data_IF_708964708941
#
_entry.id   IF_708964708941
#
_cell.length_a   1.000
_cell.length_b   1.000
_cell.length_c   1.000
_cell.angle_alpha   90.00
_cell.angle_beta   90.00
_cell.angle_gamma   90.00
#
_symmetry.space_group_name_H-M   'P 1'
#
loop_
_entity.id
_entity.type
_entity.pdbx_description
1 polymer ?
#
# COMPACT_ATOMS: atom_id res chain seq x y z
N UNK A 1 21.46 -12.66 6.08
CA UNK A 1 20.08 -12.25 5.82
C UNK A 1 19.89 -13.00 7.11
N UNK A 2 18.69 -12.48 7.40
CA UNK A 2 17.81 -13.40 8.00
C UNK A 2 17.12 -14.95 7.97
N UNK A 3 16.79 -15.81 8.62
CA UNK A 3 16.25 -16.93 8.06
C UNK A 3 15.14 -17.54 9.46
N UNK A 4 14.31 -18.34 8.60
CA UNK A 4 13.03 -18.79 9.28
C UNK A 4 13.11 -19.35 10.89
N UNK A 5 14.57 -20.22 11.11
CA UNK A 5 14.71 -21.13 12.96
C UNK A 5 15.26 -19.55 13.47
N UNK A 6 15.83 -18.74 13.09
CA UNK A 6 15.77 -17.29 14.28
C UNK A 6 14.70 -16.82 15.04
N UNK A 7 13.27 -17.21 14.28
CA UNK A 7 12.16 -16.60 14.47
C UNK A 7 11.28 -17.37 15.34
N UNK A 8 11.82 -18.95 15.70
CA UNK A 8 10.91 -19.56 16.55
C UNK A 8 10.67 -19.14 18.35
N UNK A 9 9.71 -18.83 18.55
CA UNK A 9 9.44 -18.45 19.59
C UNK A 9 9.26 -16.97 20.07
N UNK A 10 9.57 -15.71 18.76
CA UNK A 10 9.55 -14.92 18.65
C UNK A 10 8.13 -14.30 18.23
N UNK A 11 7.78 -14.52 17.37
CA UNK A 11 6.68 -13.66 16.38
C UNK A 11 5.61 -13.40 17.40
N UNK A 12 5.11 -13.71 18.21
CA UNK A 12 4.30 -13.25 19.03
C UNK A 12 4.48 -11.75 19.65
N UNK A 13 5.94 -11.81 20.14
CA UNK A 13 6.61 -10.77 20.83
C UNK A 13 6.98 -9.44 19.71
N UNK A 14 7.32 -9.86 18.83
CA UNK A 14 7.47 -9.20 17.33
C UNK A 14 6.09 -8.72 17.00
N UNK A 15 5.08 -9.21 16.96
CA UNK A 15 3.73 -8.68 16.14
C UNK A 15 3.67 -7.72 17.46
N UNK A 16 3.74 -7.81 19.10
CA UNK A 16 3.28 -6.74 19.85
C UNK A 16 4.19 -5.73 19.70
N UNK A 17 5.47 -5.76 19.35
CA UNK A 17 6.30 -4.63 19.69
C UNK A 17 6.05 -3.67 18.30
N UNK A 18 5.60 -4.28 17.15
CA UNK A 18 5.00 -4.24 15.84
C UNK A 18 4.14 -3.09 16.43
N UNK A 19 2.96 -3.69 16.76
CA UNK A 19 1.45 -2.71 17.39
C UNK A 19 1.55 -1.88 18.40
N UNK A 20 3.15 -1.64 19.24
CA UNK A 20 2.90 -0.90 19.73
C UNK A 20 3.69 0.20 19.16
N UNK A 21 4.17 0.14 18.38
CA UNK A 21 5.06 1.02 17.61
C UNK A 21 4.65 1.73 16.87
N UNK A 22 4.13 1.00 16.32
CA UNK A 22 3.19 1.55 14.40
C UNK A 22 1.46 1.47 14.88
N UNK A 23 0.94 2.45 14.58
CA UNK A 23 -0.61 2.71 15.13
C UNK A 23 -1.07 2.25 13.57
N UNK A 24 -2.48 1.54 14.29
CA UNK A 24 -2.98 0.40 13.02
C UNK A 24 -4.30 0.96 13.03
N UNK A 25 -5.02 0.94 12.04
CA UNK A 25 -6.71 1.22 12.06
C UNK A 25 -6.68 3.27 11.83
N UNK A 26 -7.54 3.72 13.29
CA UNK A 26 -7.81 5.11 13.23
C UNK A 26 -6.59 5.51 14.13
N UNK A 27 -6.10 4.97 14.36
CA UNK A 27 -4.97 5.67 15.99
C UNK A 27 -3.85 6.57 14.66
N UNK A 28 -3.20 7.85 15.32
CA UNK A 28 -2.21 8.38 14.88
C UNK A 28 -1.30 7.73 16.00
N UNK A 29 0.18 8.42 15.61
CA UNK A 29 1.15 8.48 16.66
C UNK A 29 0.90 9.79 17.49
N UNK A 30 1.45 9.18 18.99
CA UNK A 30 1.09 10.44 19.91
C UNK A 30 2.16 11.35 20.06
N UNK A 31 3.40 10.99 19.74
CA UNK A 31 4.18 12.02 19.33
C UNK A 31 5.16 11.48 17.74
N UNK A 32 5.66 12.77 17.59
CA UNK A 32 5.84 13.14 16.29
C UNK A 32 7.62 12.57 16.32
N UNK A 33 8.25 12.00 15.40
CA UNK A 33 9.50 12.11 15.32
C UNK A 33 10.21 13.25 14.39
N UNK A 34 11.20 13.39 14.89
CA UNK A 34 12.23 14.11 14.27
C UNK A 34 12.38 13.78 12.77
N UNK A 35 12.63 12.45 12.10
CA UNK A 35 12.24 12.36 10.72
C UNK A 35 11.12 13.19 10.14
N UNK A 36 10.39 12.74 10.85
CA UNK A 36 8.25 13.08 9.76
C UNK A 36 8.74 14.70 9.97
N UNK A 37 9.25 15.56 10.89
CA UNK A 37 8.93 16.58 11.04
C UNK A 37 9.87 17.45 10.15
N UNK A 38 11.42 17.15 9.67
CA UNK A 38 12.29 17.32 9.00
C UNK A 38 11.59 16.86 7.30
N UNK A 39 10.58 16.22 7.40
CA UNK A 39 10.35 15.89 5.97
C UNK A 39 10.34 17.08 5.45
N UNK A 40 11.14 17.53 4.23
CA UNK A 40 11.27 18.57 3.10
C UNK A 40 9.51 19.15 2.45
N UNK A 41 9.14 18.31 1.72
CA UNK A 41 7.56 18.39 1.11
C UNK A 41 6.47 18.99 2.21
N UNK A 42 6.84 19.30 3.77
CA UNK A 42 5.81 20.17 4.31
C UNK A 42 5.89 21.34 3.93
N UNK A 43 6.98 21.97 3.49
CA UNK A 43 7.01 23.15 2.85
C UNK A 43 5.98 23.76 1.87
N UNK A 44 5.64 22.75 1.15
CA UNK A 44 4.58 22.89 -0.09
C UNK A 44 2.78 22.49 0.51
N UNK A 45 3.40 21.77 1.91
CA UNK A 45 1.55 22.03 2.57
C UNK A 45 0.83 23.40 2.33
N UNK A 46 1.38 24.53 2.56
CA UNK A 46 0.40 25.79 2.19
C UNK A 46 0.51 26.08 1.10
N UNK A 47 0.69 25.08 -0.05
CA UNK A 47 0.15 25.53 -1.35
C UNK A 47 -1.07 24.07 -2.06
N UNK A 48 -1.42 23.16 -0.99
CA UNK A 48 -1.95 21.97 -1.32
C UNK A 48 -3.40 23.11 -1.43
N UNK A 49 -4.59 21.47 -1.78
CA UNK A 49 -5.60 22.38 -2.08
C UNK A 49 -6.24 23.20 -0.75
N UNK A 50 -7.19 24.16 -0.90
CA UNK A 50 -7.46 24.89 0.47
C UNK A 50 -8.40 24.44 1.18
N UNK A 51 -9.06 23.38 0.75
CA UNK A 51 -9.88 22.02 1.83
C UNK A 51 -9.03 21.11 2.62
N UNK A 52 -7.63 21.17 2.38
CA UNK A 52 -6.89 20.16 3.06
C UNK A 52 -6.31 21.14 4.25
N UNK A 53 -6.19 22.67 4.56
CA UNK A 53 -5.40 23.36 5.19
C UNK A 53 -4.97 22.99 6.72
N UNK A 54 -6.69 22.28 7.46
CA UNK A 54 -7.26 22.27 8.55
C UNK A 54 -6.93 21.12 8.37
N UNK A 55 -5.71 20.22 7.91
CA UNK A 55 -5.21 18.51 8.15
C UNK A 55 -4.03 18.37 8.40
N UNK A 56 -3.24 19.59 8.81
CA UNK A 56 -1.68 19.31 8.48
C UNK A 56 -1.12 18.34 10.10
N UNK A 57 -1.65 19.16 10.83
CA UNK A 57 -1.53 18.42 11.91
C UNK A 57 -1.80 17.06 12.07
N UNK A 58 -3.09 17.00 11.56
CA UNK A 58 -3.40 15.51 11.69
C UNK A 58 -2.78 14.59 10.68
N UNK A 59 -2.25 14.95 8.80
CA UNK A 59 -1.38 14.81 8.65
C UNK A 59 0.12 14.25 9.14
N UNK A 60 0.79 15.26 9.93
CA UNK A 60 1.65 14.84 11.05
C UNK A 60 1.81 13.87 11.94
N UNK A 61 0.80 13.62 12.07
CA UNK A 61 0.58 12.88 13.56
C UNK A 61 0.20 11.21 12.47
N UNK A 62 -0.24 11.38 11.71
CA UNK A 62 -0.97 9.95 10.83
C UNK A 62 0.98 9.61 10.22
N UNK A 63 1.99 9.97 9.78
CA UNK A 63 2.94 10.04 9.50
C UNK A 63 3.77 8.42 9.72
N UNK A 64 3.76 7.84 9.01
CA UNK A 64 4.30 6.29 9.93
C UNK A 64 3.10 5.58 10.59
N UNK A 65 1.85 5.70 10.38
CA UNK A 65 0.64 4.53 10.49
C UNK A 65 0.23 4.19 9.53
N UNK A 66 0.36 3.05 10.01
CA UNK A 66 -0.59 1.68 8.75
C UNK A 66 -1.90 1.96 8.34
N UNK A 67 -2.53 2.52 8.54
CA UNK A 67 -4.30 2.51 8.66
C UNK A 67 -5.07 1.48 8.70
N UNK A 68 -6.52 1.29 8.45
CA UNK A 68 -7.53 0.18 8.32
C UNK A 68 -7.20 -0.28 6.96
N UNK A 69 -8.75 -1.06 6.99
CA UNK A 69 -8.52 -1.60 5.69
C UNK A 69 -7.95 -3.11 5.21
N UNK A 70 -7.01 -2.66 3.67
CA UNK A 70 -6.25 -3.54 3.43
C UNK A 70 -4.69 -3.61 3.32
N UNK A 71 -4.37 -2.73 4.48
CA UNK A 71 -3.17 -2.05 4.56
C UNK A 71 -3.15 -3.22 5.69
N UNK A 72 -1.62 -3.60 6.02
CA UNK A 72 -0.90 -4.60 6.91
C UNK A 72 0.47 -4.32 6.44
N UNK A 73 0.90 -5.06 7.61
CA UNK A 73 2.65 -5.19 8.18
C UNK A 73 2.74 -6.70 7.87
N UNK A 74 3.59 -7.28 7.37
CA UNK A 74 3.65 -8.79 6.98
C UNK A 74 5.51 -8.83 7.63
N UNK A 75 5.48 -10.50 8.13
CA UNK A 75 6.41 -10.73 8.54
C UNK A 75 6.52 -12.01 7.51
N UNK A 76 7.18 -12.63 6.15
CA UNK A 76 7.09 -13.10 5.81
C UNK A 76 8.60 -13.87 5.10
N UNK A 77 8.40 -15.69 5.25
CA UNK A 77 9.21 -16.49 4.35
C UNK A 77 9.36 -16.84 3.08
N UNK A 78 10.43 -16.82 2.21
CA UNK A 78 10.52 -16.68 1.03
C UNK A 78 10.99 -19.02 0.94
N UNK A 79 10.96 -19.09 -0.62
CA UNK A 79 10.77 -20.62 -0.56
C UNK A 79 12.33 -21.09 -0.51
N UNK A 80 13.26 -20.15 0.00
CA UNK A 80 14.32 -20.88 0.57
C UNK A 80 14.74 -20.32 2.00
N UNK A 81 13.51 -19.95 2.95
CA UNK A 81 13.40 -20.07 3.95
C UNK A 81 14.05 -18.09 4.32
N UNK A 82 14.16 -17.26 3.93
CA UNK A 82 15.12 -16.17 3.72
C UNK A 82 13.58 -15.04 4.47
N UNK A 83 14.00 -14.56 5.76
CA UNK A 83 12.96 -13.23 6.23
C UNK A 83 13.07 -12.17 5.05
N UNK A 84 11.80 -11.63 4.80
CA UNK A 84 11.36 -10.77 4.12
C UNK A 84 10.31 -9.72 4.94
N UNK A 85 10.37 -8.18 4.76
CA UNK A 85 9.74 -7.53 5.89
C UNK A 85 8.51 -6.83 4.55
N UNK A 86 7.10 -7.05 4.55
CA UNK A 86 6.72 -6.50 3.62
C UNK A 86 5.36 -5.87 4.46
N UNK A 87 5.05 -4.01 3.94
CA UNK A 87 4.18 -3.51 4.73
C UNK A 87 3.26 -3.13 3.39
N UNK A 88 2.07 -2.42 3.64
CA UNK A 88 1.50 -1.99 2.47
C UNK A 88 0.67 -0.57 3.40
N UNK A 89 0.92 0.19 2.86
CA UNK A 89 -0.37 1.31 3.25
C UNK A 89 -0.06 2.75 2.27
N UNK A 90 -0.93 3.56 2.18
CA UNK A 90 -0.50 4.79 1.09
C UNK A 90 -0.89 6.53 1.83
N UNK A 91 -1.67 7.40 1.27
CA UNK A 91 -1.64 8.59 1.67
C UNK A 91 -1.91 8.64 3.11
N UNK A 92 -2.98 7.75 3.80
CA UNK A 92 -3.86 8.15 4.50
C UNK A 92 -4.71 8.92 4.49
N UNK A 93 -5.30 9.39 5.74
CA UNK A 93 -6.04 10.55 5.53
C UNK A 93 -6.33 11.74 4.70
N UNK A 94 -5.54 12.38 4.85
CA UNK A 94 -4.66 13.49 3.69
C UNK A 94 -4.93 13.33 2.54
N UNK A 95 -3.88 11.89 1.81
CA UNK A 95 -4.96 11.51 0.21
C UNK A 95 -6.15 11.47 -0.31
N UNK A 96 -6.90 10.54 0.94
CA UNK A 96 -8.19 10.54 0.53
C UNK A 96 -8.84 12.13 -0.04
N UNK A 97 -8.84 13.19 1.41
CA UNK A 97 -9.30 14.01 1.13
C UNK A 97 -8.81 15.43 0.08
N UNK A 98 -7.68 14.97 -0.40
CA UNK A 98 -6.92 15.94 -1.82
C UNK A 98 -8.13 14.81 -2.90
N UNK A 99 -7.78 13.73 -3.16
CA UNK A 99 -8.83 13.40 -3.99
C UNK A 99 -10.09 13.87 -4.15
N UNK A 100 -10.68 13.48 -3.09
CA UNK A 100 -12.64 14.22 -2.70
C UNK A 100 -12.90 15.58 -3.64
N UNK A 101 -11.58 16.68 -2.71
CA UNK A 101 -11.62 17.88 -3.39
C UNK A 101 -11.55 17.91 -4.62
N UNK A 102 -10.59 17.38 -5.56
CA UNK A 102 -10.33 17.39 -6.97
C UNK A 102 -11.23 17.06 -7.36
N UNK A 103 -11.83 15.73 -7.25
CA UNK A 103 -13.42 14.50 -7.71
C UNK A 103 -14.04 15.61 -8.06
N UNK A 104 -14.50 16.75 -6.97
CA UNK A 104 -15.70 17.55 -6.59
C UNK A 104 -15.64 18.78 -7.45
N UNK A 105 -14.19 18.94 -7.32
CA UNK A 105 -14.14 20.43 -8.48
C UNK A 105 -14.35 19.81 -10.06
N UNK A 106 -13.85 18.62 -10.24
CA UNK A 106 -13.64 17.72 -12.12
C UNK A 106 -15.56 17.80 -11.76
N UNK A 107 -16.55 17.30 -11.01
CA UNK A 107 -17.58 17.01 -11.23
C UNK A 107 -18.25 18.31 -11.71
N UNK A 108 -18.12 19.24 -10.54
CA UNK A 108 -18.88 21.02 -11.03
C UNK A 108 -18.40 21.69 -12.54
N UNK A 109 -16.95 21.45 -12.71
CA UNK A 109 -16.69 22.09 -14.34
C UNK A 109 -17.24 20.98 -15.17
N UNK A 110 -17.43 19.96 -14.92
CA UNK A 110 -18.20 19.20 -15.57
C UNK A 110 -19.72 19.31 -16.17
N UNK A 111 -20.23 19.84 -15.47
CA UNK A 111 -21.25 20.55 -14.81
C UNK A 111 -21.87 21.80 -15.27
N UNK A 112 -21.17 22.30 -15.30
CA UNK A 112 -20.84 24.40 -15.84
C UNK A 112 -20.42 23.84 -17.19
N UNK A 113 -19.60 22.97 -17.86
CA UNK A 113 -19.44 22.53 -19.09
C UNK A 113 -20.50 22.34 -19.64
N UNK A 114 -21.78 21.66 -19.31
CA UNK A 114 -22.65 21.14 -19.61
C UNK A 114 -21.73 19.91 -20.46
N UNK A 115 -21.10 18.86 -19.99
CA UNK A 115 -20.18 17.73 -20.34
C UNK A 115 -20.82 16.26 -20.43
N UNK A 116 -21.04 15.81 -20.84
CA UNK A 116 -22.04 14.42 -20.99
C UNK A 116 -21.14 13.47 -20.59
N UNK A 117 -20.97 12.91 -19.47
CA UNK A 117 -19.86 11.58 -19.08
C UNK A 117 -20.90 10.88 -19.08
N UNK A 118 -20.67 9.26 -19.17
CA UNK A 118 -20.91 8.32 -19.24
C UNK A 118 -21.35 8.03 -17.51
N UNK A 119 -20.52 8.56 -16.70
CA UNK A 119 -20.97 8.54 -15.54
C UNK A 119 -20.11 9.66 -14.47
N UNK A 120 -21.02 10.22 -13.67
CA UNK A 120 -20.36 11.35 -12.98
C UNK A 120 -19.01 11.09 -12.18
N UNK A 121 -18.49 10.14 -12.12
CA UNK A 121 -17.19 9.49 -11.30
C UNK A 121 -16.17 9.36 -12.49
N UNK A 122 -16.52 9.95 -13.77
CA UNK A 122 -15.44 9.92 -14.39
C UNK A 122 -15.40 11.24 -15.27
N UNK A 123 -15.46 12.42 -14.33
CA UNK A 123 -15.43 13.40 -14.01
C UNK A 123 -13.70 13.44 -14.42
N UNK A 124 -13.10 14.81 -15.09
CA UNK A 124 -11.38 14.43 -15.26
C UNK A 124 -11.20 16.75 -15.42
N UNK A 125 -10.24 16.30 -15.77
CA UNK A 125 -9.50 17.85 -15.91
C UNK A 125 -8.38 17.20 -17.16
N UNK A 126 -8.99 18.79 -17.61
CA UNK A 126 -8.15 18.85 -19.07
C UNK A 126 -6.46 19.33 -18.86
N UNK A 127 -5.61 18.97 -19.59
CA UNK A 127 -4.04 18.89 -19.40
C UNK A 127 -3.94 20.78 -19.82
N UNK A 128 -3.10 20.97 -19.00
CA UNK A 128 -2.49 22.86 -18.77
C UNK A 128 -3.53 23.89 -18.66
N UNK A 129 -4.64 23.63 -17.92
CA UNK A 129 -5.86 24.17 -17.24
C UNK A 129 -4.82 24.34 -15.60
N UNK A 130 -5.49 25.41 -14.36
CA UNK A 130 -4.76 25.84 -13.36
C UNK A 130 -5.66 24.52 -12.85
N UNK A 131 -7.03 24.09 -12.31
CA UNK A 131 -7.30 23.17 -12.01
C UNK A 131 -6.69 21.55 -11.77
N UNK A 132 -5.98 21.65 -13.54
CA UNK A 132 -5.39 20.30 -13.84
C UNK A 132 -3.32 20.49 -12.97
N UNK A 133 -3.08 21.54 -12.91
CA UNK A 133 -2.26 21.93 -12.57
C UNK A 133 -2.16 21.98 -11.12
N UNK A 134 -3.30 22.04 -10.42
CA UNK A 134 -3.36 22.11 -9.01
C UNK A 134 -3.79 20.60 -8.16
N UNK A 135 -4.62 20.28 -9.09
CA UNK A 135 -4.60 18.48 -8.83
C UNK A 135 -3.32 17.89 -9.17
N UNK A 136 -2.61 18.23 -10.20
CA UNK A 136 -1.25 17.08 -10.41
C UNK A 136 -0.61 17.51 -9.12
N UNK A 137 0.02 18.51 -8.70
CA UNK A 137 0.65 19.14 -7.70
C UNK A 137 0.33 18.13 -5.91
N UNK A 138 -1.22 18.60 -6.08
CA UNK A 138 -1.27 17.53 -5.13
C UNK A 138 -1.15 16.18 -4.91
N UNK A 139 -1.59 15.41 -6.06
CA UNK A 139 -1.33 14.26 -6.59
C UNK A 139 0.15 13.71 -6.13
N UNK A 140 1.09 14.69 -6.63
CA UNK A 140 2.59 14.47 -6.80
C UNK A 140 3.01 14.35 -5.20
N UNK A 141 2.45 15.51 -4.15
CA UNK A 141 2.59 15.52 -2.76
C UNK A 141 1.98 14.38 -1.94
N UNK A 142 0.30 14.07 -2.83
CA UNK A 142 0.19 13.04 -1.40
C UNK A 142 1.19 11.65 -2.11
N UNK A 143 1.38 11.61 -3.31
CA UNK A 143 2.48 10.24 -3.72
C UNK A 143 3.52 10.14 -2.69
N UNK A 144 4.16 11.40 -2.46
CA UNK A 144 5.56 11.50 -1.50
C UNK A 144 5.23 10.94 -0.45
N UNK A 145 4.09 11.92 0.38
CA UNK A 145 3.80 11.69 1.49
C UNK A 145 3.73 10.00 1.75
N UNK A 146 3.01 9.09 0.95
CA UNK A 146 3.03 7.56 1.12
C UNK A 146 3.94 7.09 0.69
N UNK A 147 4.85 7.49 -0.08
CA UNK A 147 6.18 7.00 0.09
C UNK A 147 6.84 7.44 1.61
N UNK A 148 6.94 8.07 1.57
CA UNK A 148 7.52 8.55 2.82
C UNK A 148 7.09 7.78 4.52
N UNK A 149 5.66 8.13 4.42
CA UNK A 149 4.76 7.17 5.54
C UNK A 149 5.66 6.01 5.31
N UNK A 150 5.60 5.33 4.20
CA UNK A 150 6.01 4.29 4.15
C UNK A 150 7.27 3.82 4.50
N UNK A 151 8.54 4.14 4.27
CA UNK A 151 9.35 4.57 4.73
C UNK A 151 10.12 4.80 6.25
N UNK A 152 9.16 5.92 6.63
CA UNK A 152 9.09 5.53 8.33
C UNK A 152 8.52 4.44 8.70
N UNK A 153 7.25 3.78 8.23
CA UNK A 153 7.12 2.39 8.92
C UNK A 153 8.07 1.55 8.62
N UNK A 154 8.67 1.15 7.31
CA UNK A 154 9.53 0.56 7.12
C UNK A 154 11.02 0.34 8.31
N UNK A 155 11.29 1.69 8.73
CA UNK A 155 12.13 2.28 9.79
C UNK A 155 12.16 1.43 11.02
N UNK A 156 11.19 1.43 11.49
CA UNK A 156 10.32 1.22 12.85
C UNK A 156 10.35 -0.15 13.10
N UNK A 157 10.00 -0.97 11.66
CA UNK A 157 9.41 -2.27 11.32
C UNK A 157 10.86 -3.04 11.60
N UNK A 158 11.67 -2.58 10.99
CA UNK A 158 13.44 -3.15 10.86
C UNK A 158 14.03 -2.67 11.62
N UNK A 159 14.17 -1.91 12.87
CA UNK A 159 14.48 -1.81 13.87
C UNK A 159 13.78 -2.91 15.54
N UNK A 160 12.58 -3.20 15.02
CA UNK A 160 12.13 -4.54 15.95
C UNK A 160 12.77 -5.24 15.25
N UNK A 161 12.78 -6.04 14.36
CA UNK A 161 12.78 -7.03 13.76
C UNK A 161 14.56 -7.06 14.06
N UNK A 162 15.55 -6.29 14.01
CA UNK A 162 17.17 -5.93 14.43
C UNK A 162 17.01 -6.33 15.86
N UNK A 163 16.47 -5.84 16.56
CA UNK A 163 16.36 -6.23 18.38
C UNK A 163 15.85 -7.38 18.17
N UNK A 164 15.25 -8.30 17.93
CA UNK A 164 14.75 -9.45 18.22
C UNK A 164 16.06 -10.64 17.26
N UNK A 165 16.14 -9.95 16.38
CA UNK A 165 16.88 -11.17 15.22
C UNK A 165 18.41 -11.19 15.09
N UNK A 166 18.80 -9.79 16.10
CA UNK A 166 20.11 -8.86 15.09
C UNK A 166 21.36 -8.67 17.03
N UNK A 167 20.53 -8.57 17.66
CA UNK A 167 20.60 -8.26 18.94
C UNK A 167 20.29 -6.29 18.97
N UNK A 168 19.61 -5.96 18.21
CA UNK A 168 19.96 -4.09 17.58
C UNK A 168 20.76 -4.06 16.61
N UNK A 169 21.53 -5.06 15.98
CA UNK A 169 23.00 -4.17 15.12
C UNK A 169 21.88 -3.83 13.86
N UNK A 170 22.36 -2.66 13.21
CA UNK A 170 21.54 -2.47 11.50
C UNK A 170 22.63 -3.59 10.96
N UNK A 171 21.31 -3.90 9.99
CA UNK A 171 21.33 -4.85 9.08
C UNK A 171 21.07 -4.24 7.59
N UNK A 172 21.38 -4.74 6.56
CA UNK A 172 20.88 -4.19 4.94
C UNK A 172 20.17 -5.33 4.56
N UNK A 173 19.25 -4.38 4.14
CA UNK A 173 18.38 -5.75 2.84
C UNK A 173 19.36 -5.89 1.72
N UNK A 174 18.63 -6.96 1.64
CA UNK A 174 19.43 -7.85 0.04
C UNK A 174 18.80 -7.67 -1.21
N UNK A 175 17.23 -7.27 -0.98
CA UNK A 175 16.73 -6.30 -1.74
C UNK A 175 15.61 -5.58 -1.31
N UNK A 176 15.26 -4.59 -2.19
CA UNK A 176 14.48 -3.55 -1.39
C UNK A 176 13.39 -3.37 -2.38
N UNK A 177 12.38 -3.12 -2.35
CA UNK A 177 11.26 -3.05 -3.32
C UNK A 177 10.41 -1.91 -2.81
N UNK A 178 9.94 -1.29 -3.40
CA UNK A 178 8.72 -0.12 -3.16
C UNK A 178 7.92 0.33 -4.41
N UNK A 179 6.85 0.15 -4.34
CA UNK A 179 5.77 0.27 -5.66
C UNK A 179 4.42 1.25 -5.11
N UNK A 180 4.07 1.93 -5.56
CA UNK A 180 2.16 2.82 -5.81
C UNK A 180 1.82 1.84 -6.42
N UNK A 181 0.48 1.62 -6.49
CA UNK A 181 -0.53 0.87 -7.17
C UNK A 181 -1.79 1.74 -7.33
N UNK A 182 -1.92 3.18 -6.63
CA UNK A 182 -2.77 4.19 -7.10
C UNK A 182 -2.27 5.40 -7.07
N UNK A 183 -1.72 5.78 -8.49
CA UNK A 183 -1.02 7.40 -9.05
C UNK A 183 -1.29 7.02 -9.84
N UNK A 184 -0.69 8.50 -10.37
CA UNK A 184 -0.86 8.70 -12.26
C UNK A 184 0.26 9.72 -12.37
N UNK A 185 1.17 8.72 -13.11
CA UNK A 185 2.30 9.69 -13.89
C UNK A 185 2.87 10.07 -15.16
N UNK A 186 3.54 11.07 -15.49
CA UNK A 186 3.62 11.51 -17.10
C UNK A 186 4.93 10.32 -17.47
N UNK A 187 4.66 9.54 -18.50
CA UNK A 187 5.38 8.37 -19.42
C UNK A 187 5.45 8.63 -21.11
N UNK A 188 6.39 8.48 -21.19
CA UNK A 188 6.45 8.12 -22.89
C UNK A 188 6.12 6.81 -23.09
N UNK A 189 5.27 6.63 -23.86
CA UNK A 189 4.74 5.59 -24.42
C UNK A 189 4.26 5.62 -26.38
N UNK A 190 4.73 4.69 -27.08
CA UNK A 190 4.43 4.98 -28.55
C UNK A 190 4.84 6.17 -29.21
N UNK A 191 5.95 6.71 -28.11
CA UNK A 191 5.97 8.04 -28.72
C UNK A 191 5.27 9.34 -28.45
N UNK A 192 4.39 8.94 -27.83
CA UNK A 192 4.46 9.90 -27.36
C UNK A 192 4.14 10.45 -25.76
N UNK A 193 4.04 11.53 -25.33
CA UNK A 193 4.08 11.86 -23.32
C UNK A 193 2.39 11.77 -23.19
N UNK A 194 2.40 10.96 -22.05
CA UNK A 194 0.82 10.43 -21.90
C UNK A 194 0.89 10.78 -20.05
N UNK A 195 -0.14 10.79 -19.88
CA UNK A 195 -0.71 10.58 -18.29
C UNK A 195 -0.99 9.32 -18.15
N UNK A 196 0.13 8.37 -17.42
CA UNK A 196 -0.85 6.67 -16.99
C UNK A 196 -1.32 6.92 -15.58
N UNK A 197 -2.70 6.89 -15.58
CA UNK A 197 -3.46 6.83 -14.21
C UNK A 197 -3.39 5.19 -13.78
N UNK A 198 -2.89 4.57 -12.78
CA UNK A 198 -2.83 3.75 -12.33
C UNK A 198 -3.57 3.11 -10.98
N UNK A 199 -4.77 2.82 -10.71
CA UNK A 199 -5.69 2.22 -9.97
C UNK A 199 -5.93 0.65 -9.74
N UNK A 200 -5.16 0.45 -8.83
CA UNK A 200 -5.22 -1.02 -8.21
C UNK A 200 -4.26 -1.67 -9.15
N UNK A 201 -3.00 -0.96 -9.98
CA UNK A 201 -1.93 -1.56 -10.82
C UNK A 201 -0.73 -1.05 -10.20
N UNK A 202 0.55 -1.70 -10.93
CA UNK A 202 1.95 -1.21 -10.43
C UNK A 202 2.75 -1.50 -11.68
N UNK A 203 3.70 -0.37 -11.99
CA UNK A 203 4.40 -0.46 -12.86
C UNK A 203 5.42 -1.76 -13.03
N UNK A 204 5.60 -1.99 -14.27
CA UNK A 204 6.37 -3.55 -14.29
C UNK A 204 7.15 -3.52 -15.95
N UNK A 205 8.02 -2.51 -16.03
CA UNK A 205 9.26 -2.35 -16.76
C UNK A 205 10.49 -3.43 -16.44
N UNK A 206 11.13 -3.46 -17.27
CA UNK A 206 12.03 -4.59 -17.36
C UNK A 206 12.80 -4.52 -16.11
N UNK A 207 13.19 -3.44 -15.37
CA UNK A 207 13.81 -2.83 -14.42
C UNK A 207 13.22 -3.01 -13.41
N UNK A 208 11.72 -2.65 -13.05
CA UNK A 208 11.17 -2.86 -12.28
C UNK A 208 10.67 -3.79 -11.60
N UNK A 209 10.98 -3.99 -10.40
CA UNK A 209 10.33 -4.70 -9.42
C UNK A 209 9.27 -4.62 -8.55
N UNK A 210 8.29 -5.63 -8.36
CA UNK A 210 6.70 -5.27 -7.91
C UNK A 210 6.88 -6.23 -6.87
N UNK A 211 5.44 -5.53 -6.28
CA UNK A 211 5.10 -6.45 -5.19
C UNK A 211 3.92 -6.85 -5.47
N UNK A 212 3.22 -8.37 -5.56
CA UNK A 212 2.06 -8.56 -5.59
C UNK A 212 1.19 -9.35 -4.38
N UNK A 213 0.67 -8.51 -3.71
CA UNK A 213 0.23 -9.12 -2.27
C UNK A 213 -1.15 -9.47 -2.33
N UNK A 214 -1.09 -11.34 -2.05
CA UNK A 214 -2.35 -12.15 -1.55
C UNK A 214 -3.08 -11.51 -0.40
N UNK A 215 -4.00 -12.24 0.51
CA UNK A 215 -4.46 -12.07 1.17
C UNK A 215 -4.06 -12.82 2.67
N UNK A 216 -3.99 -11.93 3.53
CA UNK A 216 -3.86 -12.75 5.01
C UNK A 216 -3.88 -14.19 4.73
N UNK A 217 -3.01 -14.93 5.35
CA UNK A 217 -2.45 -16.83 5.11
C UNK A 217 -2.32 -17.09 3.79
N UNK A 218 -2.61 -16.21 2.82
CA UNK A 218 -1.94 -16.78 1.50
C UNK A 218 -0.69 -16.33 1.14
N UNK A 219 -0.10 -16.78 -0.35
CA UNK A 219 0.94 -16.57 -0.81
C UNK A 219 1.01 -14.86 -1.50
N UNK A 220 2.45 -14.47 -1.05
CA UNK A 220 2.74 -13.10 -1.98
C UNK A 220 4.05 -13.04 -3.15
N UNK A 221 3.77 -12.42 -4.06
CA UNK A 221 5.08 -12.60 -5.11
C UNK A 221 5.92 -11.04 -5.07
N UNK A 222 7.08 -11.17 -4.68
CA UNK A 222 7.88 -10.52 -5.39
C UNK A 222 8.19 -10.66 -6.99
N UNK A 223 8.04 -9.87 -8.18
CA UNK A 223 7.93 -9.79 -9.07
C UNK A 223 9.05 -8.89 -9.96
N UNK A 224 9.21 -8.82 -10.98
CA UNK A 224 9.92 -8.53 -12.27
C UNK A 224 9.46 -8.05 -13.03
N UNK A 225 9.03 -6.41 -13.89
CA UNK A 225 8.48 -6.23 -14.76
C UNK A 225 9.00 -7.06 -15.89
N UNK A 226 8.27 -7.42 -17.35
CA UNK A 226 8.24 -7.73 -19.05
C UNK A 226 8.62 -6.60 -19.33
N UNK A 227 8.22 -5.41 -19.34
CA UNK A 227 7.67 -3.89 -20.59
C UNK A 227 7.13 -3.97 -21.44
N UNK A 228 5.73 -4.51 -21.30
CA UNK A 228 4.99 -5.28 -22.15
C UNK A 228 4.01 -3.61 -22.47
N UNK A 229 4.37 -3.29 -23.64
CA UNK A 229 3.92 -1.68 -24.31
C UNK A 229 2.40 -2.25 -24.20
N UNK A 230 1.82 -2.86 -24.74
CA UNK A 230 0.12 -3.19 -25.05
C UNK A 230 -0.25 -2.65 -23.38
N UNK A 231 0.42 -3.21 -22.30
CA UNK A 231 0.26 -2.52 -20.70
C UNK A 231 0.30 -1.59 -19.94
N UNK A 232 0.86 -0.94 -20.94
CA UNK A 232 1.54 0.76 -20.23
C UNK A 232 2.87 -0.08 -19.68
N UNK A 233 3.18 -0.63 -19.92
CA UNK A 233 4.36 -1.62 -18.82
C UNK A 233 3.62 -1.38 -17.64
N UNK A 234 2.58 -2.21 -17.27
CA UNK A 234 1.83 -2.51 -16.28
C UNK A 234 1.32 -3.70 -16.18
N UNK A 235 1.28 -4.11 -14.62
CA UNK A 235 0.69 -4.78 -13.85
C UNK A 235 -0.35 -4.95 -12.88
N UNK A 236 -0.98 -6.27 -12.28
CA UNK A 236 -2.02 -6.60 -11.22
C UNK A 236 -1.17 -5.82 -10.35
N UNK A 237 -1.72 -5.29 -9.24
CA UNK A 237 -1.67 -4.90 -7.52
C UNK A 237 -1.68 -6.05 -6.83
N UNK A 238 -2.40 -7.21 -6.40
CA UNK A 238 -3.05 -8.18 -5.84
C UNK A 238 -4.18 -8.93 -6.02
N UNK A 239 -4.63 -9.61 -5.21
CA UNK A 239 -5.82 -10.82 -5.55
C UNK A 239 -6.73 -10.10 -5.79
N UNK A 240 -7.56 -8.79 -5.42
CA UNK A 240 -8.52 -8.37 -5.47
C UNK A 240 -9.70 -8.96 -4.53
N UNK A 241 -11.02 -8.30 -4.46
CA UNK A 241 -11.75 -8.86 -3.39
C UNK A 241 -13.04 -9.77 -4.29
N UNK A 242 -12.88 -10.90 -3.97
CA UNK A 242 -14.28 -11.63 -4.39
C UNK A 242 -15.61 -11.08 -3.81
N UNK A 243 -15.90 -10.33 -2.60
CA UNK A 243 -16.72 -9.65 -1.52
C UNK A 243 -16.48 -8.30 -1.11
N UNK A 244 -17.98 -7.70 -0.58
CA UNK A 244 -17.53 -6.45 0.13
C UNK A 244 -17.03 -7.03 1.66
N UNK A 245 -16.86 -6.04 2.32
CA UNK A 245 -16.51 -6.36 3.96
C UNK A 245 -17.63 -6.64 4.60
N UNK A 246 -18.60 -5.73 4.70
CA UNK A 246 -19.94 -6.16 4.87
C UNK A 246 -20.08 -7.37 4.66
N UNK A 247 -20.68 -8.00 3.36
CA UNK A 247 -20.47 -9.42 3.04
C UNK A 247 -19.29 -10.36 3.42
N UNK A 248 -18.56 -10.08 3.54
CA UNK A 248 -17.37 -11.34 4.84
C UNK A 248 -17.70 -10.62 5.74
N UNK A 249 -17.96 -10.14 6.61
CA UNK A 249 -18.42 -10.26 7.84
C UNK A 249 -19.54 -11.38 8.51
N UNK A 250 -20.53 -11.13 7.53
CA UNK A 250 -21.64 -11.70 7.63
C UNK A 250 -21.30 -13.42 6.76
N UNK A 251 -20.72 -13.57 5.94
CA UNK A 251 -20.47 -14.73 5.29
C UNK A 251 -19.75 -15.89 6.27
N UNK A 252 -18.56 -15.17 7.58
CA UNK A 252 -17.01 -15.72 7.92
C UNK A 252 -17.55 -15.88 9.09
N UNK A 253 -16.64 -16.87 10.22
CA UNK A 253 -16.70 -16.73 11.48
C UNK A 253 -15.15 -16.56 12.05
N UNK A 254 -15.04 -16.74 13.27
CA UNK A 254 -14.05 -16.67 13.93
C UNK A 254 -13.22 -17.51 14.20
N UNK A 255 -14.08 -19.09 14.21
CA UNK A 255 -13.61 -20.33 13.30
C UNK A 255 -12.76 -20.35 12.20
N UNK A 256 -13.98 -19.78 10.98
CA UNK A 256 -12.93 -19.87 10.02
C UNK A 256 -11.75 -18.85 9.37
N UNK A 257 -12.01 -17.74 10.92
CA UNK A 257 -10.65 -17.11 10.38
C UNK A 257 -9.40 -17.82 11.00
N UNK A 258 -9.59 -18.37 12.36
CA UNK A 258 -8.47 -19.45 12.84
C UNK A 258 -8.56 -20.71 12.00
N UNK A 259 -8.94 -20.98 11.48
CA UNK A 259 -8.49 -22.40 10.73
C UNK A 259 -7.80 -21.94 9.45
N UNK A 260 -8.12 -20.55 8.38
CA UNK A 260 -7.73 -20.02 7.11
C UNK A 260 -6.17 -19.27 7.88
N UNK A 261 -6.13 -18.58 8.92
CA UNK A 261 -4.75 -18.42 9.17
C UNK A 261 -4.25 -19.38 9.96
N UNK A 262 -4.21 -20.64 10.36
CA UNK A 262 -3.08 -21.04 10.76
C UNK A 262 -2.06 -21.22 10.43
N UNK A 263 -0.87 -21.22 11.13
CA UNK A 263 0.53 -21.23 11.35
C UNK A 263 0.88 -19.66 10.74
N UNK A 264 -0.01 -18.32 10.71
CA UNK A 264 0.73 -17.29 11.18
C UNK A 264 -0.39 -16.94 12.46
N UNK A 265 1.02 -15.68 13.04
CA UNK A 265 0.97 -15.21 13.95
C UNK A 265 0.09 -14.09 13.55
N UNK A 266 -1.26 -13.44 14.16
CA UNK A 266 -2.11 -12.50 13.55
C UNK A 266 -3.03 -12.54 14.68
N UNK A 267 -3.64 -11.44 14.70
CA UNK A 267 -4.82 -10.91 15.85
C UNK A 267 -5.83 -12.06 15.36
N UNK A 268 -6.48 -12.53 16.43
CA UNK A 268 -8.01 -13.36 15.85
C UNK A 268 -8.88 -12.75 16.56
N UNK A 269 -9.39 -11.72 15.98
CA UNK A 269 -10.96 -11.10 16.63
C UNK A 269 -11.90 -10.68 15.23
N UNK A 270 -13.31 -10.11 15.89
CA UNK A 270 -14.22 -9.33 14.61
C UNK A 270 -13.43 -8.40 13.92
N UNK A 271 -12.43 -7.45 14.75
CA UNK A 271 -11.93 -6.54 14.07
C UNK A 271 -11.48 -6.83 12.91
N UNK A 272 -11.01 -8.15 12.18
CA UNK A 272 -10.26 -8.70 11.17
C UNK A 272 -10.97 -9.61 9.93
N UNK A 273 -12.14 -10.01 10.16
CA UNK A 273 -13.14 -10.96 9.19
C UNK A 273 -13.16 -10.35 8.29
N UNK A 274 -12.95 -8.57 7.87
CA UNK A 274 -13.33 -8.62 6.89
C UNK A 274 -11.96 -8.98 5.40
N UNK A 275 -11.12 -9.23 6.30
CA UNK A 275 -10.18 -9.27 5.60
C UNK A 275 -9.46 -10.77 5.70
N UNK A 276 -10.26 -11.50 5.62
CA UNK A 276 -10.25 -13.15 6.13
C UNK A 276 -9.58 -13.54 4.46
N UNK A 277 -8.99 -14.86 4.32
CA UNK A 277 -8.17 -14.93 3.23
C UNK A 277 -9.73 -15.22 1.99
N UNK A 278 -10.47 -16.16 2.40
CA UNK A 278 -11.98 -16.03 1.44
C UNK A 278 -12.61 -15.49 0.87
N UNK A 279 -12.40 -13.97 1.34
CA UNK A 279 -12.85 -12.72 1.03
C UNK A 279 -11.71 -12.22 -0.36
N UNK A 280 -11.49 -12.76 -0.97
CA UNK A 280 -10.12 -12.73 -1.98
C UNK A 280 -9.97 -13.53 -3.16
N UNK A 281 -9.77 -13.14 -4.05
CA UNK A 281 -9.22 -14.26 -5.33
C UNK A 281 -8.12 -15.15 -4.86
N UNK A 282 -8.39 -16.13 -5.72
CA UNK A 282 -6.74 -17.25 -5.66
C UNK A 282 -5.82 -16.39 -6.37
N UNK A 283 -4.66 -16.09 -5.72
CA UNK A 283 -3.43 -15.11 -6.08
C UNK A 283 -2.88 -15.61 -7.01
N UNK A 284 -2.82 -17.23 -7.30
CA UNK A 284 -2.07 -18.32 -8.26
C UNK A 284 -2.98 -18.12 -9.38
N UNK A 285 -4.15 -17.10 -9.76
CA UNK A 285 -5.00 -17.35 -10.97
C UNK A 285 -4.60 -15.83 -11.42
N UNK A 286 -4.77 -14.98 -10.68
CA UNK A 286 -4.40 -13.86 -10.88
C UNK A 286 -2.38 -14.14 -11.53
N UNK A 287 -1.99 -14.19 -10.83
CA UNK A 287 -0.56 -14.61 -11.37
C UNK A 287 -0.25 -15.75 -12.74
N UNK A 288 -0.99 -16.34 -12.79
CA UNK A 288 -1.30 -17.21 -13.92
C UNK A 288 -1.80 -16.03 -15.63
N UNK A 289 -2.73 -15.10 -15.26
CA UNK A 289 -3.31 -14.18 -16.57
C UNK A 289 -2.02 -13.35 -16.45
N UNK A 290 -1.40 -13.31 -15.63
CA UNK A 290 -0.56 -11.48 -16.38
C UNK A 290 1.12 -12.41 -16.72
N UNK A 291 1.32 -13.83 -17.00
CA UNK A 291 2.69 -14.20 -17.32
C UNK A 291 3.11 -13.41 -18.40
N UNK A 292 2.97 -12.45 -19.28
CA UNK A 292 2.81 -11.83 -20.41
C UNK A 292 3.92 -10.78 -19.36
N UNK A 293 3.31 -9.93 -18.51
CA UNK A 293 3.54 -8.83 -17.56
C UNK A 293 4.96 -8.89 -16.71
N UNK A 294 4.58 -10.09 -16.33
CA UNK A 294 5.89 -9.85 -14.98
C UNK A 294 6.05 -11.20 -14.83
N UNK A 295 7.62 -11.70 -14.67
CA UNK A 295 8.13 -12.80 -13.68
C UNK A 295 8.15 -12.64 -12.19
N UNK A 296 8.15 -14.02 -12.02
CA UNK A 296 8.07 -13.68 -10.28
C UNK A 296 9.56 -14.59 -9.75
N UNK A 297 9.98 -13.36 -9.01
CA UNK A 297 11.29 -13.26 -8.69
C UNK A 297 11.54 -13.88 -7.34
N UNK A 298 10.20 -14.15 -6.27
CA UNK A 298 10.10 -14.67 -5.06
C UNK A 298 8.68 -14.67 -4.70
N UNK A 299 8.55 -16.21 -4.63
CA UNK A 299 7.42 -16.57 -3.79
C UNK A 299 7.46 -16.44 -2.25
N UNK A 300 6.00 -15.72 -1.81
CA UNK A 300 6.55 -15.44 0.05
C UNK A 300 5.51 -15.86 0.65
N UNK A 301 5.00 -16.44 1.89
CA UNK A 301 4.46 -16.59 2.76
C UNK A 301 4.32 -16.07 3.81
N UNK A 302 3.92 -14.87 4.45
CA UNK A 302 3.48 -14.67 5.56
C UNK A 302 3.46 -15.69 6.96
N UNK A 303 4.17 -15.49 8.27
CA UNK A 303 4.14 -16.21 9.28
C UNK A 303 3.89 -15.07 10.59
N UNK A 304 3.41 -13.70 10.21
CA UNK A 304 3.20 -12.89 11.28
C UNK A 304 2.28 -11.71 10.54
N UNK A 305 1.26 -11.08 10.33
CA UNK A 305 0.48 -10.52 9.98
C UNK A 305 -0.24 -9.38 11.08
N UNK A 306 0.24 -8.53 10.96
CA UNK A 306 -0.50 -6.82 12.06
C UNK A 306 -1.20 -5.75 10.51
N UNK A 307 -2.31 -5.92 11.04
CA UNK A 307 -3.80 -5.00 10.75
C UNK A 307 -4.34 -3.94 11.55
N UNK A 308 -4.89 -3.27 10.98
CA UNK A 308 -5.60 -1.99 11.79
C UNK A 308 -7.06 -2.09 11.57
#
# INVERSE_FOLDING_TARGET
>A
PFVADQLEGKLKKIRQDIEAAIPVGFSDNKEIEKSVTNWQQWQDFKDLHPGVKKLQNKALKQMGSLGGGNHFIELCLDTENNVWLMLHSGSRHIGNKLAECHINTAKDLAKMAETKLPDKDLAYFVTGTEEFKAYWHDLQWAQDYARFNRDVMMARFKRIVEKHLAGGKPTKPLLEVNCHHNYAEKEVHFDEEVYVTRKGAVRAREDDYGIIPGSMGTKSFIVKGKGNHASYCSCSHGAGRLMSRSMAKKSFSLDDLLKQTEGVECRKDEGVIDEIPGAYKPIDEVMNQQKDLVEVVATLKQVLCVKG
#
